data_IF_314773277560
#
_entry.id   IF_314773277560
#
_cell.length_a   1.000
_cell.length_b   1.000
_cell.length_c   1.000
_cell.angle_alpha   90.00
_cell.angle_beta   90.00
_cell.angle_gamma   90.00
#
_symmetry.space_group_name_H-M   'P 1'
#
loop_
_entity.id
_entity.type
_entity.pdbx_description
1 polymer ?
#
# COMPACT_ATOMS: atom_id res chain seq x y z
N UNK A 1 -13.40 7.47 26.69
CA UNK A 1 -13.32 7.38 25.24
C UNK A 1 -13.43 6.14 24.92
N UNK A 2 -14.16 5.09 23.62
CA UNK A 2 -13.58 4.19 23.17
C UNK A 2 -13.24 4.71 21.84
N UNK A 3 -11.56 4.74 21.99
CA UNK A 3 -11.09 4.98 20.84
C UNK A 3 -10.77 3.66 19.70
N UNK A 4 -11.37 3.21 18.20
CA UNK A 4 -10.97 2.41 17.35
C UNK A 4 -10.62 2.91 16.17
N UNK A 5 -8.86 2.34 16.34
CA UNK A 5 -8.38 2.69 14.65
C UNK A 5 -8.36 1.87 14.07
N UNK A 6 -9.11 2.91 12.42
CA UNK A 6 -9.25 1.94 11.50
C UNK A 6 -8.29 1.60 10.55
N UNK A 7 -7.72 0.81 9.45
CA UNK A 7 -7.12 0.57 9.03
C UNK A 7 -7.62 0.01 7.39
N UNK A 8 -8.28 1.32 6.44
CA UNK A 8 -8.09 1.13 5.05
C UNK A 8 -7.96 2.03 3.98
N UNK A 9 -7.91 2.22 2.48
CA UNK A 9 -7.94 3.21 1.40
C UNK A 9 -7.15 2.90 0.92
N UNK A 10 -7.81 3.29 -0.74
CA UNK A 10 -7.01 2.94 -2.00
C UNK A 10 -7.37 4.26 -3.34
N UNK A 11 -6.26 5.26 -3.12
CA UNK A 11 -6.37 6.51 -3.33
C UNK A 11 -5.69 6.35 -4.89
N UNK A 12 -5.97 5.08 -5.90
CA UNK A 12 -5.61 5.21 -7.31
C UNK A 12 -6.44 5.32 -8.49
N UNK A 13 -5.76 5.83 -9.27
CA UNK A 13 -6.57 7.13 -9.80
C UNK A 13 -7.43 6.24 -11.19
N UNK A 14 -7.11 4.98 -11.63
CA UNK A 14 -7.65 3.97 -12.04
C UNK A 14 -9.46 3.76 -11.56
N UNK A 15 -9.50 3.43 -10.26
CA UNK A 15 -10.59 3.79 -9.61
C UNK A 15 -11.23 5.15 -9.71
N UNK A 16 -11.45 5.87 -10.26
CA UNK A 16 -12.24 7.31 -10.53
C UNK A 16 -11.56 8.13 -9.65
N UNK A 17 -10.61 7.33 -8.62
CA UNK A 17 -10.25 8.81 -7.55
C UNK A 17 -9.68 10.26 -8.52
N UNK A 18 -9.64 11.57 -7.94
CA UNK A 18 -9.37 12.89 -8.60
C UNK A 18 -8.08 12.62 -9.28
N UNK A 19 -7.67 12.86 -10.22
CA UNK A 19 -6.20 13.54 -10.82
C UNK A 19 -5.99 14.19 -9.69
N UNK A 20 -4.43 14.45 -9.83
CA UNK A 20 -3.49 15.38 -9.52
C UNK A 20 -3.17 14.85 -7.68
N UNK A 21 -2.25 16.69 -7.32
CA UNK A 21 -2.59 16.32 -5.59
C UNK A 21 -3.50 16.38 -4.83
N UNK A 22 -3.80 15.14 -3.87
CA UNK A 22 -4.70 15.07 -3.28
C UNK A 22 -4.43 14.95 -1.43
N UNK A 23 -4.93 15.76 -0.79
CA UNK A 23 -4.32 15.85 0.83
C UNK A 23 -5.32 14.93 1.61
N UNK A 24 -4.54 14.61 2.42
CA UNK A 24 -5.26 14.32 3.80
C UNK A 24 -6.28 15.27 4.47
N UNK A 25 -6.23 16.31 3.96
CA UNK A 25 -7.18 17.50 4.52
C UNK A 25 -8.11 17.77 3.52
N UNK A 26 -7.80 17.38 2.22
CA UNK A 26 -8.87 17.41 1.39
C UNK A 26 -10.46 16.88 2.31
N UNK A 27 -11.06 16.95 0.91
CA UNK A 27 -12.73 16.19 1.34
C UNK A 27 -12.52 14.51 1.17
N UNK A 28 -11.49 13.93 1.63
CA UNK A 28 -11.33 12.53 1.63
C UNK A 28 -12.84 11.70 1.83
N UNK A 29 -13.31 11.83 3.19
CA UNK A 29 -14.75 10.97 3.12
C UNK A 29 -15.87 11.31 2.11
N UNK A 30 -15.95 12.30 1.96
CA UNK A 30 -16.85 12.86 0.54
C UNK A 30 -16.36 11.81 -0.85
N UNK A 31 -14.91 12.10 -0.98
CA UNK A 31 -14.87 11.48 -2.23
C UNK A 31 -15.06 10.05 -1.50
N UNK A 32 -14.37 9.14 -0.84
CA UNK A 32 -14.86 7.78 -0.95
C UNK A 32 -16.07 7.44 -1.08
N UNK A 33 -17.06 8.06 -0.21
CA UNK A 33 -18.71 8.33 -0.42
C UNK A 33 -18.96 8.16 -1.91
N UNK A 34 -19.13 9.17 -2.66
CA UNK A 34 -19.11 9.31 -3.68
C UNK A 34 -18.84 8.55 -5.06
N UNK A 35 -17.37 7.49 -4.30
CA UNK A 35 -16.88 6.36 -5.43
C UNK A 35 -17.16 4.81 -4.29
N UNK A 36 -18.00 4.91 -3.55
CA UNK A 36 -17.98 3.60 -2.32
C UNK A 36 -18.51 2.46 -3.17
N UNK A 37 -18.70 2.54 -4.68
CA UNK A 37 -19.28 1.28 -5.58
C UNK A 37 -17.63 1.08 -6.25
N UNK A 38 -16.76 1.23 -6.24
CA UNK A 38 -15.47 1.35 -6.95
C UNK A 38 -14.81 0.43 -6.48
N UNK A 39 -15.11 0.71 -5.62
CA UNK A 39 -13.85 -0.50 -4.55
C UNK A 39 -14.57 -0.43 -3.25
N UNK A 40 -14.48 -1.96 -2.92
CA UNK A 40 -14.95 -2.65 -1.68
C UNK A 40 -14.60 -2.19 -0.13
N UNK A 41 -13.20 -1.50 -0.49
CA UNK A 41 -12.31 -0.81 0.98
C UNK A 41 -12.89 0.82 1.27
N UNK A 42 -13.19 1.07 0.47
CA UNK A 42 -14.31 2.78 0.67
C UNK A 42 -15.40 3.12 1.05
N UNK A 43 -16.57 1.81 0.43
CA UNK A 43 -17.46 1.13 1.38
C UNK A 43 -17.46 0.93 3.07
N UNK A 44 -15.91 -0.21 3.23
CA UNK A 44 -15.54 -0.12 4.71
C UNK A 44 -14.90 1.32 5.46
N UNK A 45 -14.37 2.00 4.97
CA UNK A 45 -14.02 3.32 5.51
C UNK A 45 -15.37 4.14 6.07
N UNK A 46 -16.09 4.18 5.12
CA UNK A 46 -17.32 4.88 4.82
C UNK A 46 -18.12 4.95 5.89
N UNK A 47 -18.23 3.48 6.33
CA UNK A 47 -19.71 2.22 6.67
C UNK A 47 -18.95 2.80 8.34
N UNK A 48 -17.86 2.61 8.62
CA UNK A 48 -16.83 2.82 9.45
C UNK A 48 -17.67 4.14 10.30
N UNK A 49 -16.97 5.03 9.51
CA UNK A 49 -16.99 6.38 9.85
C UNK A 49 -18.72 6.43 10.35
N UNK A 50 -19.61 6.16 9.46
CA UNK A 50 -21.10 6.58 9.86
C UNK A 50 -21.26 5.93 11.47
N UNK A 51 -20.94 4.83 11.44
CA UNK A 51 -21.65 3.96 11.92
C UNK A 51 -20.59 4.36 13.90
N UNK A 52 -19.54 4.74 13.65
CA UNK A 52 -18.61 5.76 14.93
C UNK A 52 -19.38 6.78 15.20
N UNK A 53 -19.60 7.07 14.05
CA UNK A 53 -20.57 8.78 14.44
C UNK A 53 -22.33 8.42 14.86
N UNK A 54 -22.67 7.19 14.73
CA UNK A 54 -23.75 7.02 15.42
C UNK A 54 -23.62 6.48 16.93
N UNK A 55 -22.28 5.84 17.10
CA UNK A 55 -22.28 5.31 18.46
C UNK A 55 -21.49 6.41 18.97
N UNK A 56 -21.05 8.05 19.17
CA UNK A 56 -20.05 8.31 19.49
C UNK A 56 -18.96 8.11 20.43
N UNK A 57 -18.16 7.15 18.85
CA UNK A 57 -16.95 6.36 19.12
C UNK A 57 -15.99 7.33 18.37
N UNK A 58 -15.21 7.80 18.82
CA UNK A 58 -13.70 8.35 18.16
C UNK A 58 -13.67 7.51 17.40
N UNK A 59 -13.22 8.34 16.09
CA UNK A 59 -12.16 7.08 14.79
C UNK A 59 -10.96 8.10 14.04
N UNK A 60 -10.45 7.27 14.03
CA UNK A 60 -9.32 7.50 13.08
C UNK A 60 -9.17 6.43 11.70
N UNK A 61 -8.68 7.30 10.22
CA UNK A 61 -8.08 5.91 9.10
C UNK A 61 -6.91 6.46 8.97
N UNK A 62 -6.18 5.77 9.25
CA UNK A 62 -4.63 5.61 8.22
C UNK A 62 -4.81 4.55 7.10
N UNK A 63 -4.47 5.48 6.33
CA UNK A 63 -4.31 5.26 4.93
C UNK A 63 -2.79 4.90 4.70
N UNK A 64 -2.68 3.54 4.61
CA UNK A 64 -1.43 3.00 4.23
C UNK A 64 -1.07 3.37 2.54
N UNK A 65 0.43 3.83 2.39
CA UNK A 65 0.82 3.81 0.61
C UNK A 65 1.19 2.11 0.56
N UNK A 66 1.90 2.17 -0.23
CA UNK A 66 2.82 0.80 -0.48
C UNK A 66 3.41 0.82 0.77
N UNK A 67 3.62 -0.38 1.30
CA UNK A 67 3.74 -0.67 2.64
C UNK A 67 5.16 -2.02 2.21
N UNK A 68 6.23 -1.61 2.42
CA UNK A 68 7.03 -3.06 2.79
C UNK A 68 8.14 -2.75 3.99
N UNK A 69 9.21 -4.11 3.99
CA UNK A 69 9.97 -3.93 5.06
C UNK A 69 9.19 -5.27 5.83
N UNK A 70 10.32 -5.78 6.23
CA UNK A 70 9.71 -7.05 7.12
C UNK A 70 9.18 -7.05 8.82
N UNK A 71 7.99 -6.85 9.04
CA UNK A 71 7.47 -6.90 9.98
C UNK A 71 7.83 -7.49 11.41
N UNK A 72 7.99 -7.20 12.38
CA UNK A 72 8.51 -7.90 13.70
C UNK A 72 7.51 -8.69 14.44
N UNK A 73 6.09 -8.23 14.10
CA UNK A 73 4.70 -9.04 14.69
C UNK A 73 4.61 -10.29 14.76
N UNK A 74 3.62 -11.10 15.15
CA UNK A 74 3.29 -12.48 15.40
C UNK A 74 2.78 -13.16 14.22
N UNK A 75 2.35 -12.27 13.53
CA UNK A 75 1.19 -12.57 12.61
C UNK A 75 1.99 -12.54 10.64
N UNK A 76 1.79 -12.05 10.11
CA UNK A 76 2.09 -11.48 9.25
C UNK A 76 3.25 -10.05 9.20
N UNK A 77 3.91 -10.32 8.48
CA UNK A 77 5.45 -10.29 8.35
C UNK A 77 6.24 -9.57 7.18
N UNK A 78 5.11 -9.92 6.40
CA UNK A 78 5.52 -9.36 4.56
C UNK A 78 4.59 -8.59 4.33
N UNK A 79 4.60 -7.77 3.67
CA UNK A 79 3.75 -7.02 2.67
C UNK A 79 2.68 -7.38 1.48
N UNK A 80 2.45 -7.35 0.67
CA UNK A 80 1.44 -7.94 -0.49
C UNK A 80 2.08 -7.73 -1.66
N UNK A 81 2.19 -6.53 -2.04
CA UNK A 81 2.45 -6.09 -3.41
C UNK A 81 4.32 -6.77 -3.98
N UNK A 82 4.76 -6.08 -3.00
CA UNK A 82 6.56 -6.60 -3.18
C UNK A 82 6.73 -8.16 -3.92
N UNK A 83 6.50 -8.59 -2.71
CA UNK A 83 5.66 -10.44 -2.13
C UNK A 83 5.48 -11.19 -3.78
N UNK A 84 4.71 -10.45 -3.26
CA UNK A 84 4.22 -11.20 -4.93
C UNK A 84 4.80 -10.42 -6.56
N UNK A 85 5.44 -9.60 -6.63
CA UNK A 85 6.50 -9.75 -7.95
C UNK A 85 7.44 -10.15 -7.48
N UNK A 86 8.25 -10.15 -6.46
CA UNK A 86 9.34 -11.38 -5.98
C UNK A 86 9.31 -12.78 -5.87
N UNK A 87 7.58 -13.19 -5.43
CA UNK A 87 7.62 -14.56 -5.57
C UNK A 87 7.13 -14.90 -7.58
N UNK A 88 7.01 -14.68 -8.04
CA UNK A 88 6.38 -14.44 -9.40
C UNK A 88 7.79 -14.36 -10.58
N UNK A 89 8.61 -13.57 -10.09
CA UNK A 89 9.96 -13.54 -10.77
C UNK A 89 10.93 -14.42 -10.24
N UNK A 90 11.12 -14.70 -9.29
CA UNK A 90 11.69 -15.91 -8.73
C UNK A 90 11.42 -17.76 -9.38
N UNK A 91 9.81 -17.84 -9.23
CA UNK A 91 9.07 -18.57 -10.44
C UNK A 91 9.18 -18.39 -11.74
N UNK A 92 9.50 -17.20 -12.32
CA UNK A 92 9.56 -17.45 -13.70
C UNK A 92 11.24 -17.20 -14.03
N UNK A 93 11.84 -17.29 -13.17
CA UNK A 93 13.30 -16.67 -13.71
C UNK A 93 13.71 -15.53 -14.67
N UNK A 94 12.96 -14.10 -14.11
CA UNK A 94 13.10 -13.49 -14.77
C UNK A 94 11.74 -12.09 -13.93
N UNK A 95 12.16 -11.16 -13.50
CA UNK A 95 11.25 -9.89 -13.84
C UNK A 95 10.77 -9.05 -14.47
N UNK A 96 9.51 -8.85 -14.39
CA UNK A 96 8.91 -8.18 -15.66
C UNK A 96 7.83 -6.99 -14.61
N UNK A 97 7.89 -6.12 -16.00
CA UNK A 97 7.27 -4.60 -15.39
C UNK A 97 6.01 -4.30 -16.57
N UNK A 98 5.12 -3.31 -16.16
CA UNK A 98 4.12 -2.87 -17.12
C UNK A 98 5.05 -1.62 -18.04
N UNK A 99 4.53 -1.54 -18.83
CA UNK A 99 5.37 -0.38 -19.82
C UNK A 99 5.10 1.22 -19.56
N UNK A 100 3.97 1.79 -18.58
CA UNK A 100 4.33 2.54 -18.04
C UNK A 100 5.01 2.78 -16.56
N UNK A 101 6.01 3.75 -16.57
CA UNK A 101 6.56 3.61 -15.15
C UNK A 101 5.81 4.55 -13.67
N UNK A 102 4.93 3.85 -13.44
CA UNK A 102 3.85 4.11 -12.39
C UNK A 102 4.59 4.88 -11.19
N UNK A 103 4.04 6.13 -10.82
CA UNK A 103 4.55 6.49 -9.65
C UNK A 103 3.69 6.40 -8.24
N UNK A 104 4.29 5.50 -7.52
CA UNK A 104 3.55 5.03 -6.18
C UNK A 104 3.99 5.71 -4.85
N UNK A 105 3.02 6.06 -4.06
CA UNK A 105 3.69 6.61 -2.38
C UNK A 105 4.18 5.28 -1.60
N UNK A 106 5.29 5.41 -1.27
CA UNK A 106 5.36 4.13 0.21
C UNK A 106 5.89 4.34 1.15
N UNK A 107 5.85 3.14 2.36
CA UNK A 107 6.08 3.74 3.61
C UNK A 107 6.75 2.46 3.97
N UNK A 108 7.80 2.60 4.83
CA UNK A 108 8.38 1.59 5.32
C UNK A 108 7.38 0.79 6.65
N UNK A 109 7.39 -0.36 6.64
CA UNK A 109 6.78 -0.90 8.16
C UNK A 109 6.81 -0.35 9.51
N UNK A 110 8.41 -0.03 9.80
CA UNK A 110 8.66 0.70 10.81
C UNK A 110 8.05 1.91 11.03
N UNK A 111 7.86 2.95 9.58
CA UNK A 111 7.64 4.30 9.55
C UNK A 111 5.67 4.73 9.75
N UNK A 112 5.14 3.47 9.02
CA UNK A 112 4.00 3.21 9.60
C UNK A 112 3.61 3.11 10.51
N UNK A 113 3.86 2.13 11.43
CA UNK A 113 3.83 1.47 12.74
C UNK A 113 4.50 2.80 14.13
N UNK A 114 5.51 3.69 13.63
CA UNK A 114 5.56 4.80 14.25
C UNK A 114 4.45 5.53 14.21
N UNK A 115 4.07 5.73 12.82
CA UNK A 115 2.34 6.69 12.73
C UNK A 115 1.44 6.41 13.96
N UNK A 116 0.78 4.97 13.84
CA UNK A 116 0.31 4.37 14.86
C UNK A 116 0.28 5.15 16.53
N UNK A 117 1.63 4.50 16.60
CA UNK A 117 2.55 4.85 17.90
C UNK A 117 2.33 6.25 17.98
N UNK A 118 2.09 7.53 17.41
CA UNK A 118 2.56 8.79 17.34
C UNK A 118 0.83 9.13 17.95
N UNK A 119 -0.22 8.84 16.80
CA UNK A 119 -1.39 8.90 16.96
C UNK A 119 -1.77 8.65 18.51
N UNK A 120 -1.68 7.37 18.97
CA UNK A 120 -2.18 6.59 20.27
C UNK A 120 -1.56 7.66 21.40
N UNK A 121 0.04 7.98 21.44
CA UNK A 121 0.66 8.62 22.19
C UNK A 121 -0.34 10.05 22.26
N UNK A 122 -0.63 10.69 21.24
CA UNK A 122 -1.32 11.88 21.04
C UNK A 122 -2.54 12.04 21.90
N UNK A 123 -3.42 10.77 21.67
CA UNK A 123 -4.74 10.81 22.59
C UNK A 123 -4.70 10.82 23.62
N UNK A 124 -3.51 9.63 24.04
CA UNK A 124 -2.93 9.72 26.04
C UNK A 124 -2.81 10.73 26.15
N UNK A 125 -2.05 11.96 25.62
CA UNK A 125 -2.00 12.99 26.21
C UNK A 125 -3.08 14.21 26.04
N UNK A 126 -3.92 14.13 25.54
CA UNK A 126 -5.44 14.47 25.64
C UNK A 126 -5.19 15.46 24.65
N UNK A 127 -3.91 15.41 23.56
CA UNK A 127 -4.47 16.45 22.31
C UNK A 127 -5.72 16.17 21.30
N UNK A 128 -5.74 17.32 20.89
CA UNK A 128 -7.42 17.52 19.62
C UNK A 128 -6.89 16.68 18.46
N UNK A 129 -6.88 15.59 18.00
CA UNK A 129 -6.74 15.23 16.83
C UNK A 129 -7.47 15.17 15.77
N UNK A 130 -7.50 15.50 14.37
CA UNK A 130 -8.82 15.61 13.31
C UNK A 130 -9.24 14.47 13.52
N UNK A 131 -10.40 14.04 13.46
CA UNK A 131 -11.18 12.52 13.82
C UNK A 131 -12.69 12.38 12.80
N UNK A 132 -13.04 11.54 13.01
CA UNK A 132 -14.54 11.21 12.11
C UNK A 132 -14.28 11.56 10.88
N UNK A 133 -14.97 12.04 9.96
CA UNK A 133 -14.57 12.40 8.43
C UNK A 133 -13.41 13.17 8.27
N UNK A 134 -12.97 14.04 9.15
CA UNK A 134 -11.63 14.33 9.06
C UNK A 134 -10.63 13.92 9.49
N UNK A 135 -10.71 12.81 9.76
CA UNK A 135 -10.18 11.77 10.20
C UNK A 135 -8.74 10.79 9.82
N UNK A 136 -8.37 11.52 8.27
CA UNK A 136 -7.73 10.67 7.40
C UNK A 136 -6.12 10.99 7.66
N UNK A 137 -5.20 9.96 8.16
CA UNK A 137 -3.73 9.59 8.04
C UNK A 137 -2.91 9.43 7.01
N UNK A 138 -2.59 10.19 5.62
CA UNK A 138 -1.68 9.78 4.88
C UNK A 138 -0.42 8.58 5.05
N UNK A 139 -0.14 7.34 5.05
CA UNK A 139 1.08 7.12 5.21
C UNK A 139 1.75 6.75 4.09
N UNK A 140 2.69 8.13 4.13
CA UNK A 140 3.41 8.36 2.91
C UNK A 140 4.67 8.77 3.60
N UNK A 141 5.84 8.41 2.99
CA UNK A 141 7.15 8.50 3.23
C UNK A 141 7.94 9.27 2.50
N UNK A 142 7.95 8.16 1.36
CA UNK A 142 8.50 9.00 -0.05
C UNK A 142 7.59 8.38 -1.51
N UNK A 143 8.00 8.87 -2.34
CA UNK A 143 7.77 8.44 -3.93
C UNK A 143 8.61 7.45 -4.29
N UNK A 144 8.12 6.48 -4.92
CA UNK A 144 8.55 5.42 -5.77
C UNK A 144 8.14 5.18 -7.50
N UNK A 145 8.85 4.31 -7.99
CA UNK A 145 8.49 4.29 -9.68
C UNK A 145 8.32 2.81 -9.42
N UNK A 146 7.45 2.14 -10.06
CA UNK A 146 7.27 1.21 -9.73
C UNK A 146 8.01 0.09 -11.18
N UNK A 147 8.38 0.68 -12.03
CA UNK A 147 9.39 -0.11 -12.89
C UNK A 147 10.84 0.34 -12.75
N UNK A 148 11.13 1.08 -12.04
CA UNK A 148 12.14 1.80 -11.66
C UNK A 148 12.36 0.48 -10.51
N UNK A 149 11.52 -0.13 -9.71
CA UNK A 149 11.41 -0.41 -8.52
C UNK A 149 11.88 -2.26 -8.98
N UNK A 150 11.34 -2.28 -10.32
CA UNK A 150 11.24 -4.10 -11.17
C UNK A 150 12.88 -3.97 -11.56
N UNK A 151 13.32 -2.88 -12.23
CA UNK A 151 14.44 -3.03 -12.67
C UNK A 151 15.68 -3.26 -11.60
N UNK A 152 15.71 -2.28 -10.76
CA UNK A 152 16.31 -3.13 -9.40
C UNK A 152 16.41 -3.70 -8.61
N UNK A 153 15.05 -4.88 -8.81
CA UNK A 153 14.58 -6.41 -8.33
C UNK A 153 14.93 -6.87 -9.22
N UNK A 154 15.42 -6.59 -10.63
CA UNK A 154 16.09 -7.71 -11.88
C UNK A 154 17.63 -7.49 -11.38
N UNK A 155 18.03 -6.29 -11.12
CA UNK A 155 19.79 -6.31 -10.38
C UNK A 155 20.36 -6.76 -9.53
N UNK A 156 19.32 -6.98 -8.42
CA UNK A 156 19.57 -7.85 -7.11
C UNK A 156 19.10 -9.24 -7.13
N UNK A 157 18.54 -9.83 -7.94
CA UNK A 157 18.31 -11.02 -7.83
C UNK A 157 18.97 -11.62 -9.31
N UNK A 158 19.86 -10.76 -10.48
CA UNK A 158 20.67 -11.57 -11.01
C UNK A 158 22.18 -11.46 -10.24
N UNK A 159 22.68 -10.14 -9.37
CA UNK A 159 23.86 -10.30 -8.54
C UNK A 159 23.67 -11.13 -7.66
N UNK A 160 22.27 -11.80 -7.19
CA UNK A 160 22.31 -12.78 -6.17
C UNK A 160 22.30 -14.36 -6.87
N UNK A 161 22.44 -14.70 -7.96
CA UNK A 161 22.20 -15.85 -8.93
C UNK A 161 20.75 -16.45 -8.68
N UNK A 162 19.72 -15.54 -8.09
CA UNK A 162 18.21 -15.88 -8.34
C UNK A 162 17.58 -15.90 -9.77
N UNK A 163 17.92 -14.85 -10.40
CA UNK A 163 17.77 -14.84 -12.47
C UNK A 163 18.78 -14.75 -12.90
N UNK A 164 18.59 -15.43 -14.37
CA UNK A 164 19.65 -15.49 -15.35
C UNK A 164 20.11 -14.05 -15.91
N UNK A 165 18.88 -13.03 -16.11
CA UNK A 165 18.93 -11.75 -16.81
C UNK A 165 19.21 -10.75 -15.72
N UNK A 166 19.77 -9.58 -16.30
CA UNK A 166 19.77 -8.63 -14.88
C UNK A 166 18.65 -7.40 -15.77
N UNK A 167 18.15 -7.44 -16.61
CA UNK A 167 16.97 -6.90 -17.42
C UNK A 167 15.60 -7.08 -17.03
N UNK A 168 14.35 -6.26 -17.07
CA UNK A 168 13.30 -6.58 -17.14
C UNK A 168 12.47 -6.74 -18.21
N UNK A 169 11.71 -7.29 -18.29
CA UNK A 169 10.90 -7.90 -19.64
C UNK A 169 9.02 -6.87 -19.39
N UNK A 170 8.73 -6.92 -20.28
CA UNK A 170 7.53 -6.10 -20.03
C UNK A 170 6.15 -6.93 -20.24
N UNK A 171 4.78 -6.78 -19.59
CA UNK A 171 4.18 -8.05 -19.45
C UNK A 171 3.13 -7.12 -20.96
N UNK A 172 2.93 -8.46 -21.93
CA UNK A 172 2.68 -7.80 -23.19
C UNK A 172 0.80 -7.91 -22.76
N UNK A 173 0.48 -7.95 -21.92
CA UNK A 173 -1.04 -7.72 -21.67
C UNK A 173 -1.54 -8.08 -20.84
N UNK A 174 -2.72 -7.69 -19.87
CA UNK A 174 -3.40 -7.84 -18.46
C UNK A 174 -3.65 -9.20 -17.97
N UNK A 175 -4.22 -9.96 -18.94
CA UNK A 175 -4.29 -11.73 -19.06
C UNK A 175 -2.81 -12.38 -18.68
N UNK A 176 -2.19 -11.74 -19.23
CA UNK A 176 -0.25 -12.46 -18.91
C UNK A 176 0.04 -11.66 -17.74
N UNK A 177 -0.19 -10.41 -17.39
CA UNK A 177 0.32 -9.78 -16.13
C UNK A 177 -0.09 -11.05 -14.77
N UNK A 178 -1.38 -11.13 -14.77
CA UNK A 178 -2.41 -12.04 -14.18
C UNK A 178 -1.73 -13.44 -13.45
N UNK A 179 -1.85 -13.60 -14.70
CA UNK A 179 -1.12 -15.23 -14.87
C UNK A 179 0.28 -15.61 -14.33
N UNK A 180 1.56 -14.68 -14.93
CA UNK A 180 2.42 -14.42 -14.54
C UNK A 180 2.67 -14.32 -12.61
N UNK A 181 2.19 -12.93 -12.22
CA UNK A 181 1.86 -12.48 -11.16
C UNK A 181 0.74 -13.63 -10.46
N UNK A 182 -0.15 -14.61 -10.52
CA UNK A 182 -1.12 -15.81 -9.84
C UNK A 182 -2.37 -14.84 -9.42
N UNK A 183 -2.64 -13.76 -9.72
CA UNK A 183 -3.99 -12.62 -9.56
C UNK A 183 -5.25 -12.42 -10.89
N UNK A 184 -5.92 -11.75 -9.95
CA UNK A 184 -7.27 -12.12 -10.92
C UNK A 184 -7.07 -10.84 -12.42
N UNK A 185 -7.39 -11.54 -13.40
CA UNK A 185 -7.17 -9.77 -14.27
C UNK A 185 -7.68 -8.84 -14.12
N UNK A 186 -8.90 -8.81 -13.44
CA UNK A 186 -9.79 -7.66 -13.45
C UNK A 186 -9.08 -6.53 -12.26
N UNK A 187 -8.31 -6.98 -11.59
CA UNK A 187 -7.63 -6.40 -10.49
C UNK A 187 -6.09 -5.97 -10.63
N UNK A 188 -5.75 -6.64 -12.12
CA UNK A 188 -3.95 -5.99 -12.15
C UNK A 188 -3.64 -4.60 -12.32
N UNK A 189 -4.98 -3.86 -13.09
CA UNK A 189 -4.47 -2.26 -13.57
C UNK A 189 -4.57 -1.63 -11.85
N UNK A 190 -5.71 -1.96 -11.19
CA UNK A 190 -6.20 -1.30 -9.79
C UNK A 190 -4.84 -1.17 -8.92
N UNK A 191 -4.23 -2.72 -8.95
CA UNK A 191 -3.48 -2.69 -7.48
C UNK A 191 -1.84 -3.25 -7.79
N UNK A 192 -1.80 -3.57 -9.01
CA UNK A 192 -0.44 -3.76 -9.59
C UNK A 192 0.05 -2.98 -10.48
N UNK A 193 -0.25 -2.33 -11.35
CA UNK A 193 -0.74 -1.05 -12.03
C UNK A 193 -1.06 0.27 -11.74
N UNK A 194 -1.38 0.33 -10.72
CA UNK A 194 -2.24 2.06 -10.02
C UNK A 194 -0.94 2.37 -9.60
N UNK A 195 -1.12 3.94 -9.89
CA UNK A 195 -0.39 4.98 -8.93
C UNK A 195 -1.22 5.94 -8.28
N UNK A 196 -0.93 6.54 -7.89
CA UNK A 196 -1.47 8.03 -6.86
C UNK A 196 -0.65 9.28 -6.86
N UNK A 197 -1.30 10.30 -6.54
CA UNK A 197 -0.73 11.09 -6.11
C UNK A 197 -1.82 12.14 -4.96
N UNK A 198 -1.42 10.77 -3.44
CA UNK A 198 -1.14 11.69 -2.12
C UNK A 198 -0.50 12.77 -1.67
N UNK A 199 -1.01 13.31 -1.02
CA UNK A 199 -0.23 14.36 0.34
C UNK A 199 -0.40 14.21 1.31
N UNK A 200 0.49 13.94 2.04
CA UNK A 200 0.65 13.53 3.85
C UNK A 200 0.65 15.07 4.28
N UNK A 201 -0.44 15.66 5.22
CA UNK A 201 -0.04 16.96 5.66
C UNK A 201 -0.44 16.66 7.32
N UNK A 202 -1.57 15.72 7.69
CA UNK A 202 -1.88 15.33 9.09
C UNK A 202 -1.03 15.15 9.69
N UNK A 203 -0.10 13.57 9.71
CA UNK A 203 0.69 12.78 10.37
C UNK A 203 2.37 13.74 10.32
N UNK A 204 2.36 14.49 9.07
CA UNK A 204 3.46 15.66 9.72
C UNK A 204 3.40 16.44 10.39
N UNK A 205 2.28 17.09 10.65
CA UNK A 205 1.86 17.91 12.06
C UNK A 205 2.36 17.23 12.97
N UNK A 206 1.12 16.78 13.21
CA UNK A 206 1.29 15.56 14.61
C UNK A 206 2.32 15.04 15.11
N UNK A 207 4.06 15.62 14.11
CA UNK A 207 5.38 14.78 14.47
C UNK A 207 5.79 13.58 14.00
N UNK A 208 4.91 13.14 13.11
CA UNK A 208 5.18 11.98 12.84
C UNK A 208 6.54 12.32 11.63
N UNK A 209 7.60 11.70 11.64
CA UNK A 209 8.50 11.89 10.88
C UNK A 209 9.31 10.78 10.45
N UNK A 210 9.20 10.01 9.12
CA UNK A 210 9.38 8.94 8.71
C UNK A 210 10.80 8.79 8.41
N UNK A 211 11.89 7.76 8.29
CA UNK A 211 13.29 7.46 8.61
C UNK A 211 13.36 6.90 7.46
N UNK A 212 12.67 6.37 6.35
CA UNK A 212 13.00 6.02 5.60
C UNK A 212 12.94 7.05 4.25
N UNK A 213 13.86 6.93 3.04
CA UNK A 213 13.65 7.99 2.02
C UNK A 213 13.56 6.26 0.56
N UNK A 214 13.65 7.46 -0.30
CA UNK A 214 13.75 6.38 -1.14
C UNK A 214 15.22 5.90 -1.69
N UNK A 215 16.65 6.28 -1.52
CA UNK A 215 17.38 6.34 -1.40
C UNK A 215 17.74 5.00 -0.91
N UNK A 216 17.69 5.05 0.63
CA UNK A 216 17.77 4.07 1.38
C UNK A 216 16.34 2.46 1.47
N UNK A 217 15.28 3.11 0.84
CA UNK A 217 14.71 1.71 0.13
C UNK A 217 15.19 0.65 -0.90
N UNK A 218 16.29 1.67 -1.66
CA UNK A 218 17.16 1.05 -3.00
C UNK A 218 18.16 0.09 -2.49
N UNK A 219 19.31 0.99 -1.45
CA UNK A 219 19.72 0.03 -0.86
C UNK A 219 19.60 -0.87 0.16
N UNK A 220 18.67 -1.14 0.59
CA UNK A 220 17.77 -2.57 1.36
C UNK A 220 16.76 -2.99 0.28
N UNK A 221 16.72 -2.76 -1.19
CA UNK A 221 15.44 -3.75 -1.47
C UNK A 221 15.90 -5.31 -1.16
N UNK A 222 17.61 -6.07 -0.95
CA UNK A 222 17.75 -7.23 -1.08
C UNK A 222 16.88 -7.76 -0.12
N UNK A 223 16.85 -6.54 1.45
CA UNK A 223 16.08 -7.27 2.75
C UNK A 223 14.51 -7.05 1.92
N UNK A 224 13.70 -6.82 1.00
CA UNK A 224 12.57 -7.66 0.22
C UNK A 224 12.95 -8.80 -0.18
N UNK A 225 13.89 -9.11 -0.50
CA UNK A 225 14.15 -10.00 -1.59
C UNK A 225 14.04 -11.40 0.04
N UNK A 226 15.07 -11.31 0.63
CA UNK A 226 15.43 -12.24 2.08
C UNK A 226 13.96 -12.14 2.66
N UNK A 227 13.14 -11.40 2.60
CA UNK A 227 11.78 -11.16 3.42
C UNK A 227 10.69 -12.67 2.87
N UNK A 228 10.58 -12.24 1.09
CA UNK A 228 10.13 -13.23 0.46
C UNK A 228 10.92 -14.65 0.27
N UNK A 229 11.77 -14.73 0.40
CA UNK A 229 12.61 -16.05 0.34
C UNK A 229 12.10 -16.75 1.77
N UNK A 230 12.43 -16.21 2.98
CA UNK A 230 12.67 -17.15 4.37
C UNK A 230 10.77 -16.79 4.79
N UNK A 231 9.63 -15.92 4.01
CA UNK A 231 8.05 -16.08 4.80
C UNK A 231 7.42 -16.30 4.19
N UNK A 232 7.76 -16.49 2.62
CA UNK A 232 7.19 -16.46 1.27
C UNK A 232 6.24 -15.49 0.67
N UNK A 233 4.74 -15.72 0.73
CA UNK A 233 3.98 -15.00 0.60
C UNK A 233 3.44 -14.26 2.10
N UNK A 234 2.19 -13.16 1.76
CA UNK A 234 1.48 -12.31 2.40
C UNK A 234 0.86 -13.67 3.55
N UNK A 235 0.41 -13.73 4.72
CA UNK A 235 -0.45 -14.37 5.54
C UNK A 235 -1.54 -13.59 5.64
N UNK A 236 -2.26 -13.28 4.38
CA UNK A 236 -3.63 -12.34 4.07
C UNK A 236 -4.40 -12.79 2.97
N UNK A 237 -6.09 -12.89 3.52
CA UNK A 237 -6.70 -14.15 2.04
C UNK A 237 -7.22 -12.50 1.17
N UNK A 238 -6.46 -11.61 1.05
CA UNK A 238 -6.45 -10.59 0.16
C UNK A 238 -6.49 -11.19 -1.37
N UNK A 239 -5.90 -11.66 -1.79
CA UNK A 239 -5.28 -12.48 -2.78
C UNK A 239 -6.96 -13.51 -3.60
N UNK A 240 -6.92 -14.38 -1.96
CA UNK A 240 -7.78 -15.08 -2.02
C UNK A 240 -9.82 -14.07 -2.81
N UNK A 241 -9.64 -13.69 -1.76
CA UNK A 241 -10.82 -12.23 -1.60
C UNK A 241 -11.23 -12.05 -3.04
N UNK A 242 -10.02 -10.97 -3.32
CA UNK A 242 -10.02 -10.66 -5.53
C UNK A 242 -10.63 -12.08 -6.16
N UNK A 243 -9.75 -13.29 -5.98
CA UNK A 243 -10.54 -14.24 -6.40
C UNK A 243 -11.56 -14.34 -6.61
N UNK A 244 -12.13 -14.42 -5.49
CA UNK A 244 -13.81 -14.80 -4.96
C UNK A 244 -14.52 -13.18 -5.49
N UNK A 245 -14.00 -12.41 -5.58
CA UNK A 245 -14.38 -10.83 -6.02
C UNK A 245 -14.48 -10.78 -7.50
N UNK A 246 -13.60 -11.39 -8.57
CA UNK A 246 -14.06 -12.23 -9.43
C UNK A 246 -14.62 -12.80 -10.47
N UNK A 247 -15.46 -13.60 -9.28
CA UNK A 247 -16.31 -14.28 -10.11
C UNK A 247 -17.71 -14.21 -9.68
N UNK A 248 -17.96 -13.42 -9.23
CA UNK A 248 -19.48 -12.64 -8.53
C UNK A 248 -20.12 -11.36 -9.65
#
# INVERSE_FOLDING_TARGET
MSSKILITGAAGYITGWPAGPFKDTDAVFETEKQLAESFPIRNTDVSVIEHAAKQGVTNFVIVPSLVYGKGTGEWNKVSVVLPVYIQASLARQAVYKFPENTKVSAVHISDLTALYGRIVEKILLGETLPCGKEGYYFALAHDLFLGEVLDHLALALKSRGLAPDRDTRVYPNDQVAADLLGVPEQFVQTLWNSGDSIVAEVPLRIGWRPTWSKERFFENIDDEIDAALELGKAKSSLIDSLFRAAQD
#
